data_IF_793342238759
#
_entry.id   IF_793342238759
#
_cell.length_a   1.000
_cell.length_b   1.000
_cell.length_c   1.000
_cell.angle_alpha   90.00
_cell.angle_beta   90.00
_cell.angle_gamma   90.00
#
_symmetry.space_group_name_H-M   'P 1'
#
loop_
_entity.id
_entity.type
_entity.pdbx_description
1 polymer ?
#
# COMPACT_ATOMS: atom_id res chain seq x y z
N UNK A 1 -27.38 9.79 -4.11
CA UNK A 1 -26.21 8.81 -3.62
C UNK A 1 -26.03 7.39 -4.40
N UNK A 2 -27.67 6.97 -4.98
CA UNK A 2 -27.54 5.71 -5.77
C UNK A 2 -27.16 6.19 -7.48
N UNK A 3 -27.60 7.14 -7.80
CA UNK A 3 -27.12 7.82 -9.15
C UNK A 3 -25.81 8.30 -9.59
N UNK A 4 -24.57 8.66 -8.38
CA UNK A 4 -23.43 8.76 -8.80
C UNK A 4 -22.67 7.48 -9.30
N UNK A 5 -22.30 6.33 -8.59
CA UNK A 5 -22.39 5.41 -8.59
C UNK A 5 -23.02 4.43 -9.84
N UNK A 6 -23.68 4.90 -10.35
CA UNK A 6 -23.69 4.26 -11.82
C UNK A 6 -23.19 4.57 -12.91
N UNK A 7 -22.96 6.10 -12.72
CA UNK A 7 -21.67 7.00 -13.85
C UNK A 7 -20.54 6.65 -13.72
N UNK A 8 -19.64 6.58 -12.70
CA UNK A 8 -18.70 6.18 -12.54
C UNK A 8 -18.22 4.98 -13.39
N UNK A 9 -19.67 3.63 -12.89
CA UNK A 9 -19.36 2.58 -13.65
C UNK A 9 -19.46 2.41 -14.97
N UNK A 10 -19.97 3.66 -15.28
CA UNK A 10 -20.19 3.61 -16.89
C UNK A 10 -19.34 4.03 -18.02
N UNK A 11 -18.67 5.30 -17.00
CA UNK A 11 -17.39 5.97 -17.41
C UNK A 11 -16.16 5.03 -17.55
N UNK A 12 -15.90 4.13 -16.60
CA UNK A 12 -15.03 2.96 -16.97
C UNK A 12 -15.00 1.76 -18.07
N UNK A 13 -16.40 1.49 -18.46
CA UNK A 13 -16.53 0.96 -19.06
C UNK A 13 -16.46 1.15 -20.52
N UNK A 14 -16.46 1.89 -20.52
CA UNK A 14 -16.07 3.45 -22.08
C UNK A 14 -14.77 3.54 -22.83
N UNK A 15 -14.40 3.31 -21.75
CA UNK A 15 -12.30 3.01 -21.89
C UNK A 15 -11.91 1.80 -22.21
N UNK A 16 -12.89 0.93 -22.19
CA UNK A 16 -12.13 -0.45 -22.48
C UNK A 16 -12.47 -1.24 -23.49
N UNK A 17 -13.73 -0.37 -24.26
CA UNK A 17 -14.26 -0.91 -25.59
C UNK A 17 -13.57 -0.47 -26.65
N UNK A 18 -12.51 0.40 -26.56
CA UNK A 18 -11.84 1.43 -27.96
C UNK A 18 -10.56 0.65 -27.80
N UNK A 19 -10.27 -1.19 -27.45
CA UNK A 19 -9.07 -1.59 -27.50
C UNK A 19 -9.09 -1.81 -28.98
N UNK A 20 -8.71 -1.20 -29.81
CA UNK A 20 -8.28 -1.68 -31.26
C UNK A 20 -7.53 -3.07 -31.37
N UNK A 21 -7.96 -4.43 -31.55
CA UNK A 21 -7.40 -5.38 -31.85
C UNK A 21 -6.25 -4.93 -32.99
N UNK A 22 -4.92 -4.34 -32.94
CA UNK A 22 -4.00 -4.11 -33.81
C UNK A 22 -2.77 -5.68 -33.40
N UNK A 23 -3.41 -6.49 -34.44
CA UNK A 23 -2.51 -7.58 -34.74
C UNK A 23 -1.36 -7.15 -35.33
N UNK A 24 -0.24 -7.32 -34.33
CA UNK A 24 1.36 -6.58 -34.67
C UNK A 24 1.43 -7.90 -35.80
N UNK A 25 1.88 -7.55 -36.66
CA UNK A 25 2.43 -7.88 -37.46
C UNK A 25 3.83 -7.42 -37.43
N UNK A 26 4.39 -7.41 -36.68
CA UNK A 26 5.95 -6.95 -36.49
C UNK A 26 6.70 -7.52 -35.44
N UNK A 27 7.81 -7.46 -35.26
CA UNK A 27 8.64 -7.91 -34.19
C UNK A 27 8.11 -7.32 -32.94
N UNK A 28 8.13 -7.78 -31.64
CA UNK A 28 7.82 -7.44 -30.82
C UNK A 28 8.44 -6.68 -29.78
N UNK A 29 8.42 -5.75 -29.43
CA UNK A 29 9.51 -4.71 -28.74
C UNK A 29 9.29 -4.86 -27.10
N UNK A 30 9.94 -5.62 -26.98
CA UNK A 30 10.51 -6.19 -25.47
C UNK A 30 11.71 -5.80 -24.66
N UNK A 31 11.66 -4.14 -24.61
CA UNK A 31 12.84 -3.26 -24.40
C UNK A 31 12.15 -3.28 -22.75
N UNK A 32 13.35 -2.38 -22.33
CA UNK A 32 13.34 -2.10 -21.06
C UNK A 32 12.43 -0.93 -20.81
N UNK A 33 11.54 -0.76 -19.67
CA UNK A 33 10.85 0.28 -19.34
C UNK A 33 10.95 0.77 -17.99
N UNK A 34 10.65 1.95 -18.09
CA UNK A 34 11.08 2.97 -16.57
C UNK A 34 9.36 3.73 -16.76
N UNK A 35 9.02 3.75 -15.13
CA UNK A 35 8.00 4.17 -15.10
C UNK A 35 7.81 5.10 -13.48
N UNK A 36 7.36 6.42 -13.51
CA UNK A 36 7.19 7.09 -12.70
C UNK A 36 5.73 6.97 -11.76
N UNK A 37 5.31 6.99 -10.61
CA UNK A 37 3.98 5.73 -10.52
C UNK A 37 3.63 6.90 -9.29
N UNK A 38 2.10 7.40 -9.03
CA UNK A 38 1.68 7.39 -7.74
C UNK A 38 0.83 6.29 -7.39
N UNK A 39 0.44 5.63 -6.06
CA UNK A 39 -0.27 4.78 -6.10
C UNK A 39 -0.78 4.87 -4.92
N UNK A 40 -1.58 3.78 -3.98
CA UNK A 40 -2.09 4.15 -2.54
C UNK A 40 -0.73 3.41 -1.94
N UNK A 41 0.19 3.10 -2.28
CA UNK A 41 1.43 2.66 -1.96
C UNK A 41 2.70 4.09 -1.55
N UNK A 42 2.32 5.13 -2.17
CA UNK A 42 2.70 6.15 -2.39
C UNK A 42 3.61 6.65 -3.59
N UNK A 43 4.52 7.50 -4.08
CA UNK A 43 4.98 7.49 -5.55
C UNK A 43 6.12 6.41 -5.08
N UNK A 44 6.39 5.86 -6.83
CA UNK A 44 7.37 5.39 -6.80
C UNK A 44 8.11 5.26 -8.09
N UNK A 45 9.10 4.47 -8.19
CA UNK A 45 9.85 4.08 -9.58
C UNK A 45 9.77 2.41 -9.54
N UNK A 46 9.40 2.39 -10.98
CA UNK A 46 9.00 0.57 -11.60
C UNK A 46 10.06 0.91 -12.57
N UNK A 47 10.99 -0.43 -13.02
CA UNK A 47 11.36 -0.98 -14.10
C UNK A 47 10.38 -2.28 -14.66
N UNK A 48 10.66 -2.29 -15.77
CA UNK A 48 10.13 -3.41 -16.45
C UNK A 48 10.69 -3.80 -17.71
N UNK A 49 10.98 -5.29 -17.80
CA UNK A 49 11.45 -5.70 -18.48
C UNK A 49 10.37 -6.87 -19.83
N UNK A 50 10.13 -7.06 -21.16
CA UNK A 50 9.32 -7.72 -21.54
C UNK A 50 10.51 -8.99 -21.48
N UNK A 51 10.21 -9.95 -21.39
CA UNK A 51 10.81 -11.74 -21.75
C UNK A 51 10.86 -12.69 -22.77
N UNK A 52 9.07 -12.60 -22.91
CA UNK A 52 8.36 -13.09 -24.17
C UNK A 52 7.39 -12.27 -24.36
N UNK A 53 6.67 -12.19 -25.66
CA UNK A 53 5.54 -11.54 -26.23
C UNK A 53 4.50 -11.74 -25.14
N UNK A 54 4.20 -12.42 -24.23
CA UNK A 54 3.71 -12.75 -23.32
C UNK A 54 3.88 -12.90 -21.85
N UNK A 55 5.31 -12.92 -21.52
CA UNK A 55 5.94 -12.76 -20.18
C UNK A 55 6.62 -11.20 -19.82
N UNK A 56 6.94 -10.83 -18.89
CA UNK A 56 7.37 -9.33 -18.68
C UNK A 56 8.15 -9.81 -16.99
N UNK A 57 8.95 -9.40 -16.78
CA UNK A 57 9.65 -9.13 -15.22
C UNK A 57 9.40 -6.97 -14.87
N UNK A 58 9.14 -7.28 -13.53
CA UNK A 58 9.00 -5.52 -13.36
C UNK A 58 9.41 -5.96 -11.92
N UNK A 59 10.00 -4.36 -11.21
CA UNK A 59 10.76 -4.46 -9.86
C UNK A 59 10.55 -2.62 -9.56
N UNK A 60 10.15 -2.71 -8.95
CA UNK A 60 9.68 -1.26 -8.10
C UNK A 60 9.84 -0.79 -6.74
N UNK A 61 9.97 0.53 -6.68
CA UNK A 61 10.08 0.91 -4.78
C UNK A 61 8.94 2.23 -5.00
N UNK A 62 8.57 2.26 -3.84
CA UNK A 62 7.33 2.88 -3.52
C UNK A 62 7.61 3.79 -1.96
N UNK A 63 7.27 4.76 -1.77
CA UNK A 63 7.62 5.58 -0.63
C UNK A 63 6.66 6.67 -0.32
N UNK A 64 6.33 6.95 0.71
CA UNK A 64 5.17 7.92 1.36
C UNK A 64 5.77 8.45 3.07
N UNK A 65 5.31 9.39 3.25
CA UNK A 65 5.63 9.56 4.35
C UNK A 65 4.94 10.79 4.72
N UNK A 66 4.17 10.73 5.85
CA UNK A 66 3.20 11.83 6.83
C UNK A 66 2.97 11.78 7.80
N UNK A 67 3.60 13.03 8.75
CA UNK A 67 3.81 13.40 10.04
C UNK A 67 1.95 14.33 10.32
N UNK A 68 1.76 14.32 11.17
CA UNK A 68 0.60 14.75 12.11
C UNK A 68 0.70 15.15 13.56
N UNK A 69 0.87 16.42 13.53
CA UNK A 69 1.07 16.77 15.17
C UNK A 69 -0.04 17.50 15.44
N UNK A 70 -0.60 17.41 16.43
CA UNK A 70 -2.18 18.22 16.90
C UNK A 70 -2.19 18.07 18.84
N UNK A 71 -2.56 19.46 19.12
CA UNK A 71 -2.63 19.30 20.82
C UNK A 71 -4.55 19.09 20.88
N UNK A 72 -5.15 18.66 21.36
CA UNK A 72 -6.41 18.14 21.64
C UNK A 72 -6.27 18.05 22.93
N UNK A 73 -7.38 18.61 23.96
CA UNK A 73 -7.91 18.83 25.36
C UNK A 73 -6.46 18.28 25.99
N UNK A 74 -5.71 18.65 26.19
CA UNK A 74 -4.07 18.65 26.94
C UNK A 74 -3.43 17.47 26.20
N UNK A 75 -3.47 16.94 25.40
CA UNK A 75 -2.67 15.76 25.21
C UNK A 75 -2.60 16.43 23.95
N UNK A 76 -0.99 16.07 23.79
CA UNK A 76 -0.18 16.26 22.31
C UNK A 76 -0.02 14.68 21.88
N UNK A 77 -0.24 14.67 20.29
CA UNK A 77 -0.56 13.64 19.31
C UNK A 77 1.15 13.62 18.82
N UNK A 78 1.70 12.91 18.49
CA UNK A 78 2.35 12.91 17.53
C UNK A 78 2.41 11.74 16.58
N UNK A 79 1.79 11.90 14.99
CA UNK A 79 1.01 10.56 14.10
C UNK A 79 2.23 10.72 12.84
N UNK A 80 2.83 9.60 12.96
CA UNK A 80 3.47 9.25 11.90
C UNK A 80 3.12 7.78 10.91
N UNK A 81 2.79 8.34 9.78
CA UNK A 81 2.49 7.17 8.49
C UNK A 81 3.52 7.63 7.62
N UNK A 82 4.39 5.87 7.40
CA UNK A 82 5.46 6.00 6.77
C UNK A 82 4.66 5.05 5.85
N UNK A 83 4.83 4.51 4.50
CA UNK A 83 4.67 4.06 3.49
C UNK A 83 5.74 3.49 2.95
N UNK A 84 6.60 2.08 2.78
CA UNK A 84 7.85 1.96 2.04
C UNK A 84 7.92 0.43 1.83
N UNK A 85 7.92 0.35 0.18
CA UNK A 85 7.89 -0.91 -0.27
C UNK A 85 8.81 -1.08 -1.37
N UNK A 86 9.24 -2.15 -1.57
CA UNK A 86 9.40 -2.68 -2.56
C UNK A 86 9.50 -4.24 -3.09
N UNK A 87 8.60 -4.05 -4.51
CA UNK A 87 8.41 -5.00 -5.17
C UNK A 87 9.15 -5.87 -6.30
N UNK A 88 8.21 -7.01 -6.98
CA UNK A 88 9.22 -7.34 -7.55
C UNK A 88 7.65 -8.51 -8.03
N UNK A 89 7.40 -8.32 -9.56
CA UNK A 89 6.33 -8.72 -9.91
C UNK A 89 6.59 -9.58 -11.74
N UNK A 90 6.04 -10.32 -11.65
CA UNK A 90 5.88 -11.52 -12.96
C UNK A 90 4.52 -11.08 -13.72
N UNK A 91 4.40 -10.58 -14.52
CA UNK A 91 3.40 -10.54 -15.87
C UNK A 91 3.31 -11.05 -16.88
N UNK A 92 1.72 -11.45 -16.94
CA UNK A 92 1.16 -12.22 -17.96
C UNK A 92 0.57 -11.35 -18.63
N UNK A 93 0.55 -11.58 -20.01
CA UNK A 93 -0.34 -11.48 -21.27
C UNK A 93 -1.04 -11.49 -22.26
N UNK A 94 -1.98 -12.17 -21.76
CA UNK A 94 -2.94 -13.41 -22.18
C UNK A 94 -2.88 -13.13 -23.87
N UNK A 95 -3.23 -11.56 -23.80
CA UNK A 95 -3.38 -11.20 -25.51
C UNK A 95 -2.08 -10.36 -26.18
N UNK A 96 -0.85 -10.85 -25.66
CA UNK A 96 0.43 -9.99 -26.45
C UNK A 96 0.34 -8.56 -26.63
N UNK A 97 -0.16 -7.86 -25.27
CA UNK A 97 -0.50 -6.28 -25.36
C UNK A 97 -0.76 -5.54 -23.94
N UNK A 98 -1.36 -4.52 -24.32
CA UNK A 98 -1.09 -4.02 -23.04
C UNK A 98 -1.78 -4.54 -21.77
N UNK A 99 -2.89 -5.49 -21.65
CA UNK A 99 -3.28 -5.66 -20.56
C UNK A 99 -2.49 -7.36 -20.09
N UNK A 100 -2.63 -7.26 -19.03
CA UNK A 100 -2.05 -8.26 -18.00
C UNK A 100 -2.05 -8.50 -16.67
N UNK A 101 -1.64 -9.60 -16.21
CA UNK A 101 -2.18 -10.24 -15.03
C UNK A 101 -0.55 -10.42 -14.02
N UNK A 102 -1.14 -10.04 -13.10
CA UNK A 102 0.59 -9.83 -12.25
C UNK A 102 0.57 -10.64 -11.22
N UNK A 103 1.28 -11.10 -10.57
CA UNK A 103 1.69 -12.13 -9.30
C UNK A 103 3.04 -11.74 -8.78
N UNK A 104 3.38 -11.61 -7.92
CA UNK A 104 4.74 -11.31 -7.14
C UNK A 104 4.71 -10.92 -5.66
N UNK A 105 5.58 -10.28 -4.72
CA UNK A 105 6.01 -10.11 -3.93
C UNK A 105 6.05 -8.71 -3.58
N UNK A 106 6.24 -8.21 -2.40
CA UNK A 106 6.29 -6.85 -1.54
C UNK A 106 7.57 -7.25 -0.65
N UNK A 107 8.17 -6.77 -0.12
CA UNK A 107 9.54 -6.20 1.09
C UNK A 107 8.25 -5.02 1.69
N UNK A 108 7.53 -5.34 2.42
CA UNK A 108 6.39 -4.03 3.15
C UNK A 108 7.34 -4.07 4.63
N UNK A 109 7.68 -2.46 4.32
CA UNK A 109 7.89 -1.63 5.15
C UNK A 109 6.89 -0.46 5.89
N UNK A 110 5.82 -0.92 5.72
CA UNK A 110 4.57 0.12 5.53
C UNK A 110 4.46 0.39 7.47
N UNK A 111 4.64 1.20 7.94
CA UNK A 111 4.02 1.51 9.42
C UNK A 111 3.28 2.30 9.57
N UNK A 112 3.08 2.65 10.95
CA UNK A 112 2.61 3.47 11.71
C UNK A 112 2.86 3.31 13.12
N UNK A 113 3.10 4.88 13.70
CA UNK A 113 3.73 5.19 15.03
C UNK A 113 2.94 6.34 15.64
N UNK A 114 2.51 6.38 16.77
CA UNK A 114 1.92 7.45 17.11
C UNK A 114 2.41 7.73 18.66
N UNK A 115 2.90 8.76 18.93
CA UNK A 115 3.33 8.74 20.72
C UNK A 115 2.69 10.28 21.15
N UNK A 116 2.28 9.81 22.57
CA UNK A 116 0.80 10.99 23.04
C UNK A 116 1.61 10.78 24.32
N UNK A 117 1.44 12.42 24.77
CA UNK A 117 2.14 13.30 25.98
C UNK A 117 1.04 13.55 26.63
N UNK A 118 0.35 13.08 27.36
CA UNK A 118 -0.79 13.11 28.48
C UNK A 118 -0.65 13.84 29.03
N UNK A 119 -1.33 15.40 29.52
CA UNK A 119 -1.10 15.97 31.25
C UNK A 119 -1.95 15.98 31.66
N UNK A 120 -3.43 14.41 31.75
CA UNK A 120 -4.14 14.00 32.85
C UNK A 120 -3.84 12.51 32.86
N UNK A 121 -4.94 11.96 33.35
CA UNK A 121 -4.42 10.31 33.55
C UNK A 121 -5.17 9.87 32.70
N UNK A 122 -4.46 8.48 32.24
CA UNK A 122 -5.09 8.10 30.48
C UNK A 122 -5.68 6.88 31.04
N UNK A 123 -6.74 6.25 30.72
CA UNK A 123 -7.21 5.05 30.90
C UNK A 123 -6.78 3.95 29.91
N UNK A 124 -6.17 2.91 30.74
CA UNK A 124 -5.31 1.91 29.83
C UNK A 124 -5.90 0.84 30.00
N UNK A 125 -7.01 -0.24 29.35
CA UNK A 125 -7.31 -1.29 29.57
C UNK A 125 -8.24 -1.31 31.13
N UNK A 126 -9.53 0.20 31.19
CA UNK A 126 -10.15 0.47 31.90
C UNK A 126 -9.98 0.81 33.40
N UNK A 127 -8.61 1.67 33.66
CA UNK A 127 -8.26 2.14 34.48
C UNK A 127 -7.18 3.40 34.49
N UNK A 128 -7.78 4.54 35.11
CA UNK A 128 -6.40 5.58 34.56
C UNK A 128 -5.44 5.34 35.45
N UNK A 129 -4.41 5.97 34.34
CA UNK A 129 -2.59 6.01 34.44
C UNK A 129 -2.12 7.26 34.46
N UNK A 130 -1.10 7.70 35.55
CA UNK A 130 -0.67 8.83 35.61
C UNK A 130 0.82 8.92 34.87
N UNK A 131 0.84 8.96 33.06
CA UNK A 131 1.78 8.65 32.26
C UNK A 131 2.34 9.91 31.64
N UNK A 132 3.80 9.85 31.37
CA UNK A 132 4.41 10.96 30.51
C UNK A 132 4.36 10.99 29.39
N UNK A 133 4.21 9.45 29.05
CA UNK A 133 3.74 9.17 27.50
C UNK A 133 3.33 7.94 27.43
N UNK A 134 2.34 7.67 25.59
CA UNK A 134 2.40 6.18 25.48
C UNK A 134 2.88 6.63 24.01
N UNK A 135 2.83 5.20 23.63
CA UNK A 135 3.59 5.07 22.00
C UNK A 135 3.06 3.88 21.73
N UNK A 136 2.37 3.76 20.51
CA UNK A 136 1.84 3.19 19.58
C UNK A 136 2.52 2.77 18.27
N UNK A 137 2.86 1.53 18.15
CA UNK A 137 3.56 1.14 17.00
C UNK A 137 2.86 0.00 16.30
N UNK A 138 2.26 0.41 14.66
CA UNK A 138 1.50 -0.83 14.08
C UNK A 138 2.59 -0.78 12.52
N UNK A 139 2.97 -2.03 12.70
CA UNK A 139 3.31 -2.96 11.82
C UNK A 139 3.18 -4.07 11.14
N UNK A 140 3.78 -4.26 9.89
CA UNK A 140 2.90 -5.37 9.04
C UNK A 140 4.31 -6.38 8.64
N UNK A 141 4.05 -7.05 8.55
CA UNK A 141 4.67 -8.54 7.97
C UNK A 141 5.66 -8.27 7.03
N UNK A 142 6.97 -8.57 6.51
CA UNK A 142 7.80 -7.71 5.98
C UNK A 142 7.63 -8.27 4.41
N UNK A 143 7.05 -9.89 4.46
CA UNK A 143 7.06 -10.58 2.78
C UNK A 143 5.62 -10.40 2.53
N UNK A 144 5.11 -9.75 1.70
CA UNK A 144 3.80 -9.37 1.43
C UNK A 144 3.36 -10.16 -0.13
N UNK A 145 2.96 -11.02 -0.09
CA UNK A 145 2.23 -11.26 -1.91
C UNK A 145 1.82 -10.68 -2.29
N UNK A 146 1.45 -10.45 -4.06
CA UNK A 146 0.81 -9.25 -4.50
C UNK A 146 0.03 -10.09 -5.82
N UNK A 147 -0.99 -9.81 -6.13
CA UNK A 147 -2.06 -10.27 -7.43
C UNK A 147 -2.91 -9.25 -8.03
N UNK A 148 -2.74 -8.60 -9.19
CA UNK A 148 -3.58 -7.95 -10.20
C UNK A 148 -3.42 -7.87 -11.24
N UNK A 149 -4.30 -7.06 -11.67
CA UNK A 149 -4.71 -6.53 -13.10
C UNK A 149 -3.76 -5.43 -13.85
N UNK A 150 -3.12 -5.08 -14.82
CA UNK A 150 -3.18 -3.71 -15.26
C UNK A 150 -3.09 -3.37 -16.76
N UNK A 151 -2.47 -2.65 -17.46
CA UNK A 151 -2.46 -2.18 -18.59
C UNK A 151 -1.36 -1.09 -18.74
N UNK A 152 -0.33 -1.96 -19.43
CA UNK A 152 0.69 -0.78 -19.68
C UNK A 152 1.27 -0.58 -21.73
N UNK A 153 0.61 0.29 -22.15
CA UNK A 153 0.25 0.95 -23.63
C UNK A 153 1.55 0.60 -24.34
N UNK A 154 2.85 0.55 -23.95
CA UNK A 154 4.29 0.41 -24.30
C UNK A 154 4.51 -1.19 -24.95
N UNK A 155 3.71 -2.11 -24.25
CA UNK A 155 4.08 -3.27 -24.05
C UNK A 155 3.59 -4.17 -25.19
N UNK A 156 4.65 -4.59 -26.39
CA UNK A 156 5.00 -5.04 -27.32
C UNK A 156 4.32 -4.12 -28.89
N UNK A 157 4.66 -2.98 -28.24
CA UNK A 157 4.19 -1.65 -29.11
C UNK A 157 5.49 -1.11 -29.11
N UNK A 158 5.92 -0.13 -30.36
CA UNK A 158 6.73 0.53 -30.78
C UNK A 158 6.75 2.35 -30.46
N UNK A 159 5.71 2.28 -29.98
CA UNK A 159 5.46 3.34 -28.75
C UNK A 159 6.61 4.14 -27.84
N UNK A 160 7.74 4.97 -27.78
CA UNK A 160 8.64 5.22 -26.14
C UNK A 160 7.62 5.08 -25.53
N UNK A 161 6.30 6.40 -25.58
CA UNK A 161 5.63 6.59 -24.10
C UNK A 161 4.41 6.09 -24.19
N UNK A 162 3.67 6.34 -23.35
CA UNK A 162 2.69 5.48 -22.80
C UNK A 162 2.46 5.84 -21.30
N UNK A 163 1.17 4.97 -20.63
CA UNK A 163 0.59 4.75 -19.61
C UNK A 163 0.92 3.67 -18.75
N UNK A 164 0.42 3.44 -17.54
CA UNK A 164 0.46 2.39 -16.87
C UNK A 164 -0.41 2.25 -16.00
N UNK A 165 -1.34 1.33 -15.89
CA UNK A 165 -2.56 1.51 -14.69
C UNK A 165 -2.54 -0.12 -14.44
N UNK A 166 -2.71 0.09 -13.20
CA UNK A 166 -2.65 -1.58 -12.08
C UNK A 166 -3.85 -1.25 -11.22
N UNK A 167 -4.13 -2.11 -10.91
CA UNK A 167 -5.36 -2.34 -9.90
C UNK A 167 -4.47 -4.15 -9.26
N UNK A 168 -5.17 -4.08 -8.03
CA UNK A 168 -4.23 -5.39 -6.96
C UNK A 168 -4.52 -5.49 -6.01
N UNK A 169 -4.55 -6.43 -5.52
CA UNK A 169 -4.22 -6.60 -3.45
C UNK A 169 -3.20 -7.39 -3.28
N UNK A 170 -2.96 -6.63 -2.12
CA UNK A 170 -1.86 -7.02 -0.86
C UNK A 170 -1.80 -8.04 -0.21
N UNK A 171 -1.86 -8.94 0.32
CA UNK A 171 -1.65 -9.82 1.24
C UNK A 171 -0.85 -9.28 2.45
N UNK A 172 -0.95 -8.57 3.40
CA UNK A 172 -0.24 -8.03 4.31
C UNK A 172 -0.46 -9.06 5.64
N UNK A 173 -1.07 -9.74 5.50
CA UNK A 173 -1.23 -10.40 7.16
C UNK A 173 -2.04 -9.79 8.47
N UNK A 174 -2.15 -9.95 9.44
CA UNK A 174 -2.54 -9.32 10.53
C UNK A 174 -1.31 -8.38 10.81
N UNK A 175 -1.52 -7.23 10.72
CA UNK A 175 -0.65 -6.20 11.48
C UNK A 175 -0.34 -6.57 12.99
N UNK A 176 0.73 -6.07 13.52
CA UNK A 176 1.23 -6.19 14.84
C UNK A 176 1.29 -5.09 15.50
N UNK A 177 0.30 -4.66 16.39
CA UNK A 177 0.15 -3.71 17.55
C UNK A 177 1.30 -3.56 18.64
N UNK A 178 2.10 -2.80 18.81
CA UNK A 178 2.96 -2.36 20.17
C UNK A 178 2.46 -1.02 20.85
N UNK A 179 2.15 -0.99 21.84
CA UNK A 179 1.53 -0.43 22.91
C UNK A 179 3.01 -0.48 24.40
N UNK A 180 3.62 1.18 24.43
CA UNK A 180 4.44 0.90 25.06
C UNK A 180 4.11 2.12 26.12
N UNK A 181 4.51 2.69 27.23
CA UNK A 181 4.13 3.52 28.16
C UNK A 181 5.35 4.03 29.06
N UNK A 182 5.16 5.37 29.08
CA UNK A 182 6.18 6.00 30.20
C UNK A 182 5.43 6.85 31.40
N UNK A 183 6.09 6.80 32.86
CA UNK A 183 5.44 7.66 33.61
C UNK A 183 5.35 6.98 34.91
N UNK A 184 5.03 7.42 36.32
CA UNK A 184 4.92 6.77 37.28
C UNK A 184 3.44 5.96 37.56
N UNK A 185 2.83 5.91 36.72
CA UNK A 185 1.51 5.11 36.53
C UNK A 185 1.73 3.80 35.70
N UNK A 186 2.88 3.24 34.85
CA UNK A 186 4.00 2.51 34.20
C UNK A 186 4.38 1.87 35.44
N UNK A 187 4.44 2.03 36.72
CA UNK A 187 5.23 1.43 37.55
C UNK A 187 4.35 0.72 38.54
N UNK A 188 3.21 0.86 38.51
CA UNK A 188 1.85 0.40 39.63
C UNK A 188 1.77 -1.45 39.07
N UNK A 189 1.04 -1.96 40.15
CA UNK A 189 0.65 -2.80 40.10
C UNK A 189 -0.58 -3.37 38.85
N UNK A 190 -0.28 -4.13 37.90
CA UNK A 190 -1.72 -4.27 37.07
C UNK A 190 -1.39 -3.27 35.87
N UNK A 191 -0.48 -3.02 36.33
CA UNK A 191 -0.55 -1.68 35.01
C UNK A 191 0.04 -2.65 33.46
N UNK A 192 0.86 -3.61 33.45
CA UNK A 192 1.29 -4.71 32.36
C UNK A 192 0.43 -5.42 31.86
N UNK A 193 -1.05 -5.49 32.79
CA UNK A 193 -2.21 -6.59 32.39
C UNK A 193 -2.69 -5.83 31.81
N UNK A 194 -3.32 -4.54 32.02
CA UNK A 194 -4.59 -3.61 31.62
C UNK A 194 -3.51 -2.99 30.12
N UNK A 195 -2.79 -2.87 29.76
CA UNK A 195 -1.53 -2.58 28.66
C UNK A 195 -1.86 -3.87 27.92
N UNK A 196 -1.62 -5.09 28.26
CA UNK A 196 -1.54 -6.07 27.41
C UNK A 196 -3.30 -6.11 26.88
N UNK A 197 -4.23 -6.41 27.84
CA UNK A 197 -5.36 -6.23 27.21
C UNK A 197 -5.74 -5.03 26.63
N UNK A 198 -5.47 -3.91 26.67
CA UNK A 198 -5.64 -2.66 25.53
C UNK A 198 -5.08 -2.84 24.23
N UNK A 199 -3.72 -3.75 24.05
CA UNK A 199 -3.14 -4.01 22.95
C UNK A 199 -3.49 -5.11 22.48
N UNK A 200 -4.49 -5.91 22.80
CA UNK A 200 -4.70 -7.05 22.66
C UNK A 200 -6.28 -7.22 21.62
N UNK A 201 -6.96 -5.97 22.44
CA UNK A 201 -7.81 -5.00 21.98
C UNK A 201 -7.63 -4.68 20.13
N UNK A 202 -6.43 -3.80 20.22
CA UNK A 202 -5.92 -3.09 19.23
C UNK A 202 -5.73 -4.17 18.12
N UNK A 203 -5.45 -5.30 18.96
CA UNK A 203 -4.72 -6.27 17.96
C UNK A 203 -6.01 -6.97 17.25
N UNK A 204 -7.18 -7.45 17.85
CA UNK A 204 -8.38 -7.71 17.22
C UNK A 204 -9.12 -6.75 16.08
N UNK A 205 -8.82 -6.02 16.03
CA UNK A 205 -9.48 -4.91 15.49
C UNK A 205 -8.58 -4.92 14.32
N UNK A 206 -6.91 -4.40 13.72
CA UNK A 206 -6.10 -4.60 13.08
C UNK A 206 -5.82 -6.35 12.37
N UNK A 207 -6.44 -7.46 13.29
CA UNK A 207 -7.00 -8.70 12.54
C UNK A 207 -7.89 -8.77 11.20
N UNK A 208 -8.83 -7.82 11.35
CA UNK A 208 -9.66 -7.58 9.85
C UNK A 208 -8.73 -7.09 8.91
N UNK A 209 -8.11 -5.81 8.81
CA UNK A 209 -7.41 -5.38 8.35
C UNK A 209 -6.06 -6.30 7.21
N UNK A 210 -6.08 -7.68 7.14
CA UNK A 210 -5.18 -8.34 5.87
C UNK A 210 -4.71 -8.02 4.88
N UNK A 211 -5.81 -7.04 4.14
CA UNK A 211 -5.86 -7.30 2.20
C UNK A 211 -5.83 -5.69 2.44
N UNK A 212 -4.74 -5.08 1.66
CA UNK A 212 -4.23 -3.67 1.41
C UNK A 212 -4.69 -3.33 -0.16
N UNK A 213 -5.06 -3.06 -0.50
CA UNK A 213 -6.26 -2.55 -2.05
C UNK A 213 -4.91 -1.94 -2.76
N UNK A 214 -4.46 -2.29 -3.69
CA UNK A 214 -3.64 -0.90 -4.91
C UNK A 214 -4.22 -0.55 -5.61
N UNK A 215 -4.30 0.62 -6.14
CA UNK A 215 -4.65 1.58 -7.19
C UNK A 215 -3.17 2.38 -7.49
N UNK A 216 -2.87 2.28 -9.03
CA UNK A 216 -1.57 2.94 -9.45
C UNK A 216 -1.59 3.19 -10.94
N UNK A 217 -0.88 4.36 -11.13
CA UNK A 217 -1.30 5.09 -12.33
C UNK A 217 -0.07 5.77 -12.27
N UNK A 218 0.44 5.75 -13.80
CA UNK A 218 2.26 6.45 -14.03
C UNK A 218 1.96 6.77 -15.71
N UNK A 219 3.48 7.06 -16.06
CA UNK A 219 4.06 7.40 -17.41
C UNK A 219 4.88 6.33 -17.67
N UNK A 220 5.12 6.22 -18.85
CA UNK A 220 6.11 4.93 -18.67
C UNK A 220 6.80 5.36 -20.01
N UNK A 221 7.86 4.67 -20.29
CA UNK A 221 8.93 5.09 -21.07
C UNK A 221 9.57 3.56 -21.49
N UNK A 222 10.05 3.12 -22.69
CA UNK A 222 10.73 2.50 -23.43
C UNK A 222 11.59 2.77 -24.08
N UNK A 223 12.72 2.44 -23.93
CA UNK A 223 14.20 1.95 -24.40
C UNK A 223 14.22 1.30 -25.64
#
# INVERSE_FOLDING_TARGET
MKKLNLMLCTLAISFFANGTNAQPSGEYHLGFRVSPRISTLGAGLEVAKGLTPNFGLRAGFNYFSYGYEATESDVSYDLELELKSFAVFADWHPFKGAFRLSGGFLINGNGLSGNAKPTSPVEIGGTDYDLDSVNLEISYKTLAPYFGLGWDTTFGDEDNWGFVFDLGLIYSGSAEAALTAKGAGALLAGFEENRKKEQDELQNDLDSLKWWPVISAGLVYQF
#
